data_IF_694889948449
#
_entry.id   IF_694889948449
#
_cell.length_a   1.000
_cell.length_b   1.000
_cell.length_c   1.000
_cell.angle_alpha   90.00
_cell.angle_beta   90.00
_cell.angle_gamma   90.00
#
_symmetry.space_group_name_H-M   'P 1'
#
loop_
_entity.id
_entity.type
_entity.pdbx_description
1 polymer ?
#
# COMPACT_ATOMS: atom_id res chain seq x y z
N UNK A 1 6.08 17.70 -14.61
CA UNK A 1 5.27 16.32 -15.01
C UNK A 1 4.35 16.27 -13.88
N UNK A 2 3.21 16.19 -14.26
CA UNK A 2 2.43 16.35 -12.73
C UNK A 2 1.72 14.95 -12.28
N UNK A 3 2.12 15.29 -10.49
CA UNK A 3 1.77 14.21 -9.91
C UNK A 3 0.57 13.08 -10.36
N UNK A 4 -0.42 13.75 -10.15
CA UNK A 4 -1.57 13.42 -10.93
C UNK A 4 -1.76 12.45 -12.10
N UNK A 5 -0.30 12.14 -13.08
CA UNK A 5 -0.02 10.96 -14.12
C UNK A 5 0.40 10.11 -13.61
N UNK A 6 1.79 10.56 -12.51
CA UNK A 6 2.45 9.21 -12.26
C UNK A 6 1.57 8.54 -11.08
N UNK A 7 0.79 9.06 -9.99
CA UNK A 7 -0.30 8.67 -8.79
C UNK A 7 -1.29 8.08 -10.00
N UNK A 8 -1.86 7.98 -11.26
CA UNK A 8 -2.49 7.15 -12.17
C UNK A 8 -1.94 5.64 -12.53
N UNK A 9 -1.08 5.43 -12.68
CA UNK A 9 -0.28 4.70 -12.97
C UNK A 9 -0.12 3.36 -11.75
N UNK A 10 0.34 4.19 -10.58
CA UNK A 10 0.27 3.44 -8.96
C UNK A 10 -0.71 2.54 -8.56
N UNK A 11 -1.70 3.17 -8.74
CA UNK A 11 -3.01 2.07 -8.43
C UNK A 11 -3.41 1.43 -9.16
N UNK A 12 -2.94 0.93 -10.88
CA UNK A 12 -3.53 0.31 -11.81
C UNK A 12 -3.06 -1.36 -11.53
N UNK A 13 -1.70 -1.28 -10.72
CA UNK A 13 -1.54 -2.44 -10.30
C UNK A 13 -2.66 -3.75 -9.51
N UNK A 14 -3.05 -2.69 -8.22
CA UNK A 14 -3.95 -2.62 -7.32
C UNK A 14 -5.64 -3.17 -7.91
N UNK A 15 -6.10 -2.98 -9.45
CA UNK A 15 -6.85 -3.11 -9.62
C UNK A 15 -7.43 -5.22 -10.51
N UNK A 16 -6.52 -5.60 -9.98
CA UNK A 16 -6.16 -7.35 -9.69
C UNK A 16 -7.24 -8.18 -9.14
N UNK A 17 -7.66 -8.73 -9.10
CA UNK A 17 -8.70 -9.58 -7.68
C UNK A 17 -7.95 -9.76 -6.42
N UNK A 18 -6.54 -9.53 -6.11
CA UNK A 18 -5.78 -9.49 -4.94
C UNK A 18 -5.86 -8.17 -4.15
N UNK A 19 -5.50 -7.27 -5.40
CA UNK A 19 -5.72 -5.47 -4.87
C UNK A 19 -6.75 -5.12 -4.55
N UNK A 20 -8.09 -5.61 -5.61
CA UNK A 20 -9.57 -5.28 -4.60
C UNK A 20 -10.00 -5.97 -3.65
N UNK A 21 -9.17 -7.27 -3.31
CA UNK A 21 -9.42 -7.98 -1.65
C UNK A 21 -8.53 -7.06 -0.63
N UNK A 22 -7.60 -6.63 -1.38
CA UNK A 22 -7.22 -5.85 -0.09
C UNK A 22 -7.21 -4.64 0.26
N UNK A 23 -7.33 -3.62 -0.68
CA UNK A 23 -8.34 -2.65 -0.46
C UNK A 23 -9.59 -2.65 0.12
N UNK A 24 -10.51 -3.54 0.18
CA UNK A 24 -11.80 -4.08 0.59
C UNK A 24 -11.57 -4.19 2.08
N UNK A 25 -10.17 -5.29 2.60
CA UNK A 25 -9.73 -5.48 3.93
C UNK A 25 -9.16 -4.12 4.62
N UNK A 26 -8.26 -3.17 3.96
CA UNK A 26 -8.30 -1.98 4.31
C UNK A 26 -9.61 -1.10 4.72
N UNK A 27 -10.43 -0.52 3.93
CA UNK A 27 -11.60 -0.05 3.98
C UNK A 27 -12.64 -0.43 5.11
N UNK A 28 -12.38 -1.52 5.54
CA UNK A 28 -13.64 -2.68 6.00
C UNK A 28 -12.50 -2.41 7.41
N UNK A 29 -11.34 -1.71 7.85
CA UNK A 29 -11.06 -1.69 8.93
C UNK A 29 -10.73 -0.43 9.03
N UNK A 30 -11.70 0.68 8.46
CA UNK A 30 -11.81 1.81 8.46
C UNK A 30 -13.70 1.65 8.75
N UNK A 31 -14.44 1.33 8.80
CA UNK A 31 -15.40 0.66 9.14
C UNK A 31 -16.56 1.19 7.66
N UNK A 32 -15.77 1.20 6.47
CA UNK A 32 -16.06 1.49 5.16
C UNK A 32 -16.80 0.13 4.39
N UNK A 33 -17.85 -0.38 4.26
CA UNK A 33 -17.95 -0.94 2.98
C UNK A 33 -18.67 -0.74 1.80
N UNK A 34 -18.21 -0.64 1.04
CA UNK A 34 -18.59 -0.50 -0.72
C UNK A 34 -18.61 -1.68 -1.34
N UNK A 35 -20.01 -1.93 -2.26
CA UNK A 35 -20.21 -3.19 -3.05
C UNK A 35 -18.95 -3.11 -4.55
N UNK A 36 -18.75 -4.48 -4.94
CA UNK A 36 -17.69 -4.62 -5.94
C UNK A 36 -17.65 -3.46 -7.30
N UNK A 37 -18.82 -3.20 -7.49
CA UNK A 37 -18.94 -2.14 -8.45
C UNK A 37 -18.82 -0.68 -8.33
N UNK A 38 -19.01 -0.67 -6.74
CA UNK A 38 -18.97 0.85 -6.17
C UNK A 38 -17.07 1.28 -6.38
N UNK A 39 -16.44 0.09 -5.31
CA UNK A 39 -14.96 -0.12 -5.32
C UNK A 39 -14.66 0.25 -6.35
N UNK A 40 -14.42 -0.49 -7.45
CA UNK A 40 -13.93 -0.49 -8.40
C UNK A 40 -14.14 1.09 -9.16
N UNK A 41 -15.18 1.83 -9.37
CA UNK A 41 -15.53 2.96 -10.14
C UNK A 41 -14.64 3.87 -8.75
N UNK A 42 -15.19 3.80 -7.44
CA UNK A 42 -14.31 4.81 -6.71
C UNK A 42 -12.51 5.09 -6.82
N UNK A 43 -11.97 4.01 -7.01
CA UNK A 43 -10.39 4.06 -7.68
C UNK A 43 -10.33 4.38 -8.96
N UNK A 44 -11.06 3.93 -9.90
CA UNK A 44 -11.37 4.46 -11.26
C UNK A 44 -10.88 6.10 -11.29
N UNK A 45 -11.94 6.68 -10.56
CA UNK A 45 -12.15 8.19 -10.60
C UNK A 45 -11.17 8.98 -9.51
N UNK A 46 -10.29 9.74 -10.26
CA UNK A 46 -9.08 10.45 -9.94
C UNK A 46 -9.26 11.11 -8.73
N UNK A 47 -10.21 11.68 -7.90
CA UNK A 47 -10.47 12.47 -6.95
C UNK A 47 -11.15 12.55 -5.66
N UNK A 48 -11.76 10.86 -5.74
CA UNK A 48 -12.53 10.65 -4.55
C UNK A 48 -12.10 10.27 -3.35
N UNK A 49 -12.57 10.49 -2.31
CA UNK A 49 -12.27 10.61 -0.96
C UNK A 49 -11.83 8.65 -0.61
N UNK A 50 -12.56 7.82 -1.46
CA UNK A 50 -12.09 6.55 -0.71
C UNK A 50 -10.76 6.48 -1.78
N UNK A 51 -10.49 6.75 -2.98
CA UNK A 51 -9.01 6.82 -3.14
C UNK A 51 -7.92 7.46 -3.06
N UNK A 52 -8.07 8.82 -2.01
CA UNK A 52 -6.90 9.48 -1.40
C UNK A 52 -6.88 8.70 -0.41
N UNK A 53 -8.06 8.10 0.60
CA UNK A 53 -8.01 7.40 1.94
C UNK A 53 -6.94 6.72 1.88
N UNK A 54 -7.27 5.59 0.68
CA UNK A 54 -6.14 4.45 0.89
C UNK A 54 -4.86 4.63 -0.21
N UNK A 55 -4.62 5.34 -0.49
CA UNK A 55 -3.14 6.06 -1.25
C UNK A 55 -2.10 5.18 -0.32
N UNK A 56 -2.27 6.26 0.84
CA UNK A 56 -1.31 5.83 1.84
C UNK A 56 -1.53 4.80 2.50
N UNK A 57 -2.34 4.04 2.77
CA UNK A 57 -1.97 2.58 3.30
C UNK A 57 -1.36 1.18 2.35
N UNK A 58 -1.75 1.68 0.96
CA UNK A 58 -1.45 0.87 0.11
C UNK A 58 0.01 0.97 -0.11
N UNK A 59 0.69 2.36 -0.28
CA UNK A 59 2.09 2.53 -0.55
C UNK A 59 2.93 1.58 0.89
N UNK A 60 2.20 1.48 2.29
CA UNK A 60 2.55 0.81 3.12
C UNK A 60 2.84 -0.23 2.82
N UNK A 61 1.85 -1.14 2.09
CA UNK A 61 1.46 -2.31 1.92
C UNK A 61 2.63 -2.81 0.78
N UNK A 62 2.93 -2.19 -0.01
CA UNK A 62 4.01 -2.14 -0.71
C UNK A 62 5.54 -2.18 0.25
N UNK A 63 5.35 -1.79 0.64
CA UNK A 63 6.99 -1.46 1.25
C UNK A 63 7.38 -2.99 1.94
N UNK A 64 5.64 -3.45 2.87
CA UNK A 64 5.78 -4.38 3.28
C UNK A 64 6.30 -5.83 2.26
N UNK A 65 5.92 -5.59 1.08
CA UNK A 65 5.91 -6.76 -0.06
C UNK A 65 7.40 -6.63 0.18
N UNK A 66 8.44 -5.06 -0.28
CA UNK A 66 9.67 -4.94 -0.49
C UNK A 66 10.41 -5.57 0.39
N UNK A 67 10.29 -5.04 1.66
CA UNK A 67 10.87 -5.89 3.19
C UNK A 67 10.58 -7.19 3.19
N UNK A 68 10.08 -8.06 2.98
CA UNK A 68 10.04 -9.30 2.73
C UNK A 68 10.92 -9.74 1.89
N UNK A 69 10.90 -9.17 0.85
CA UNK A 69 12.01 -10.06 -0.44
C UNK A 69 13.27 -9.29 0.56
N UNK A 70 13.52 -8.24 0.62
CA UNK A 70 14.91 -7.87 1.28
C UNK A 70 14.88 -9.32 2.55
N UNK A 71 13.89 -8.81 3.41
CA UNK A 71 14.51 -10.04 4.23
C UNK A 71 14.33 -11.44 3.81
N UNK A 72 13.88 -12.14 2.60
CA UNK A 72 14.13 -13.17 2.25
C UNK A 72 15.88 -14.12 2.01
N UNK A 73 16.17 -12.70 1.49
CA UNK A 73 17.47 -12.23 1.15
C UNK A 73 18.36 -12.28 1.98
N UNK A 74 18.00 -11.61 2.98
CA UNK A 74 19.00 -11.55 4.67
C UNK A 74 19.18 -13.18 5.09
N UNK A 75 17.78 -13.53 5.28
CA UNK A 75 17.81 -15.16 5.48
C UNK A 75 18.52 -15.87 4.84
N UNK A 76 18.50 -16.04 3.22
CA UNK A 76 19.36 -16.31 2.63
C UNK A 76 20.46 -16.55 2.38
N UNK A 77 21.04 -15.27 2.51
CA UNK A 77 22.59 -14.81 3.00
C UNK A 77 22.82 -15.51 4.29
N UNK A 78 22.27 -15.46 5.57
CA UNK A 78 22.69 -16.47 6.29
C UNK A 78 22.92 -17.17 6.45
N UNK A 79 21.95 -18.29 6.22
CA UNK A 79 21.59 -19.74 5.86
C UNK A 79 23.00 -19.76 4.91
N UNK A 80 23.39 -19.10 4.30
CA UNK A 80 24.90 -19.67 3.37
C UNK A 80 26.07 -19.57 4.57
N UNK A 81 26.36 -18.43 4.79
CA UNK A 81 27.37 -18.42 6.42
C UNK A 81 27.37 -19.47 6.84
N UNK A 82 25.55 -19.72 7.87
CA UNK A 82 25.63 -21.32 8.89
C UNK A 82 26.42 -22.37 7.90
N UNK A 83 25.93 -22.70 7.20
CA UNK A 83 26.21 -23.74 6.14
C UNK A 83 28.50 -23.63 5.99
N UNK A 84 28.31 -22.64 5.22
CA UNK A 84 30.46 -22.26 5.52
C UNK A 84 30.61 -22.33 6.83
N UNK A 85 30.44 -22.14 8.10
CA UNK A 85 30.56 -21.82 9.15
C UNK A 85 30.82 -24.00 9.85
N UNK A 86 29.71 -23.84 9.79
CA UNK A 86 29.35 -25.33 10.40
C UNK A 86 30.19 -26.46 9.37
N UNK A 87 30.35 -26.20 8.29
CA UNK A 87 31.93 -26.94 7.16
C UNK A 87 33.24 -26.55 8.08
N UNK A 88 33.55 -26.32 8.87
CA UNK A 88 34.74 -25.65 9.97
C UNK A 88 35.26 -25.33 9.40
N UNK A 89 35.07 -24.16 8.01
CA UNK A 89 36.31 -23.53 7.12
C UNK A 89 36.47 -22.42 8.31
N UNK A 90 36.05 -21.97 9.22
CA UNK A 90 36.72 -20.39 9.87
C UNK A 90 37.61 -21.12 11.15
N UNK A 91 37.48 -22.23 11.21
CA UNK A 91 39.08 -23.08 11.90
C UNK A 91 40.38 -23.34 11.47
N UNK A 92 40.76 -22.81 10.04
CA UNK A 92 41.66 -23.54 9.40
C UNK A 92 42.65 -22.28 9.61
N UNK A 93 43.72 -22.31 9.75
CA UNK A 93 45.11 -22.08 9.33
C UNK A 93 45.44 -20.85 9.15
N UNK A 94 46.26 -19.51 9.24
CA UNK A 94 46.21 -18.89 7.93
C UNK A 94 47.39 -19.42 6.95
N UNK A 95 47.82 -20.66 7.07
CA UNK A 95 49.00 -21.25 6.15
C UNK A 95 48.35 -22.09 5.15
N UNK A 96 46.69 -22.34 5.37
CA UNK A 96 46.13 -23.15 4.42
C UNK A 96 45.83 -22.68 2.89
N UNK A 97 45.57 -22.84 2.34
CA UNK A 97 44.74 -22.50 1.17
C UNK A 97 43.96 -22.28 1.20
N UNK A 98 43.60 -21.06 0.20
CA UNK A 98 42.08 -19.92 0.35
C UNK A 98 42.08 -19.11 1.29
N UNK A 99 43.13 -18.71 2.14
CA UNK A 99 42.98 -17.72 3.18
C UNK A 99 42.59 -16.61 3.35
N UNK A 100 43.12 -15.79 2.08
CA UNK A 100 42.31 -14.71 1.26
C UNK A 100 40.72 -14.63 0.76
N UNK A 101 40.71 -15.57 0.65
CA UNK A 101 39.47 -16.12 0.36
C UNK A 101 37.81 -16.20 1.42
N UNK A 102 38.89 -16.86 2.54
CA UNK A 102 38.12 -17.03 4.12
C UNK A 102 38.02 -15.54 4.66
N UNK A 103 38.94 -14.65 4.47
CA UNK A 103 39.29 -13.64 5.28
C UNK A 103 37.82 -12.46 4.74
N UNK A 104 38.42 -12.75 2.95
CA UNK A 104 36.81 -11.79 2.37
C UNK A 104 35.81 -12.08 2.85
N UNK A 105 35.33 -13.40 2.72
CA UNK A 105 34.30 -14.12 3.46
C UNK A 105 33.78 -13.88 5.15
N UNK A 106 34.89 -13.20 5.72
CA UNK A 106 34.74 -13.03 7.57
C UNK A 106 34.23 -11.68 7.20
N UNK A 107 34.74 -10.86 6.01
CA UNK A 107 34.07 -9.54 6.07
C UNK A 107 33.15 -9.12 5.74
N UNK A 108 32.77 -10.07 4.54
CA UNK A 108 30.93 -10.05 4.19
C UNK A 108 29.86 -10.49 5.01
N UNK A 109 30.94 -11.40 5.36
CA UNK A 109 29.87 -11.97 7.24
C UNK A 109 30.04 -10.88 7.95
N UNK A 110 30.37 -9.52 8.68
CA UNK A 110 31.12 -8.70 9.64
C UNK A 110 29.93 -7.71 8.52
N UNK A 111 29.92 -7.58 7.39
CA UNK A 111 28.78 -6.76 6.62
C UNK A 111 27.28 -7.31 6.98
N UNK A 112 27.01 -8.47 6.33
CA UNK A 112 25.64 -9.10 7.14
C UNK A 112 25.03 -8.86 8.00
N UNK A 113 26.17 -8.69 9.28
CA UNK A 113 25.49 -8.67 10.53
C UNK A 113 24.99 -7.30 11.06
N UNK A 114 25.94 -6.10 10.48
CA UNK A 114 25.82 -4.47 10.52
C UNK A 114 24.55 -4.52 9.57
N UNK A 115 24.56 -4.72 8.00
CA UNK A 115 23.53 -4.60 7.19
C UNK A 115 22.05 -5.13 8.05
N UNK A 116 22.35 -6.73 8.66
CA UNK A 116 20.92 -7.55 9.51
C UNK A 116 20.67 -6.31 10.65
N UNK A 117 21.35 -5.64 11.61
CA UNK A 117 20.62 -4.46 12.50
C UNK A 117 20.38 -3.75 12.33
N UNK A 118 21.20 -2.72 11.15
CA UNK A 118 20.15 -1.30 10.32
C UNK A 118 18.68 -1.89 9.87
N UNK A 119 18.43 -2.96 9.35
CA UNK A 119 17.34 -3.85 8.37
C UNK A 119 16.48 -3.91 9.51
N UNK A 120 16.96 -4.49 10.67
CA UNK A 120 15.47 -4.50 11.45
C UNK A 120 15.42 -2.82 12.44
N UNK A 121 16.39 -2.34 12.73
CA UNK A 121 15.69 -0.80 12.85
C UNK A 121 15.38 -0.17 11.99
N UNK A 122 15.05 -0.71 10.55
CA UNK A 122 14.19 0.17 9.89
C UNK A 122 12.75 -0.63 9.71
N UNK A 123 13.09 -2.13 10.10
CA UNK A 123 11.84 -2.82 9.90
C UNK A 123 11.15 -2.36 11.28
N UNK A 124 11.37 -1.68 12.51
CA UNK A 124 10.52 -1.08 13.80
C UNK A 124 9.81 0.30 13.30
N UNK A 125 11.25 1.09 12.53
CA UNK A 125 10.54 2.23 11.90
C UNK A 125 9.29 2.29 10.84
N UNK A 126 9.12 1.21 10.52
CA UNK A 126 8.08 0.93 9.17
C UNK A 126 6.49 0.77 10.19
N UNK A 127 6.90 -0.53 11.18
CA UNK A 127 5.44 -0.43 11.96
C UNK A 127 5.57 0.78 12.80
N UNK A 128 6.24 0.95 13.56
CA UNK A 128 5.96 2.84 13.61
C UNK A 128 5.13 3.68 12.43
N UNK A 129 5.57 3.56 11.57
CA UNK A 129 5.23 4.19 10.70
C UNK A 129 3.74 4.26 10.20
N UNK A 130 3.27 2.53 10.05
CA UNK A 130 2.10 2.55 9.75
C UNK A 130 1.39 2.51 11.08
N UNK A 131 1.89 2.37 12.38
CA UNK A 131 0.68 2.34 13.28
C UNK A 131 0.16 4.04 13.65
N UNK A 132 1.38 4.91 13.47
CA UNK A 132 0.87 6.48 13.56
C UNK A 132 -0.06 6.96 12.09
N UNK A 133 0.26 5.95 11.20
CA UNK A 133 -0.68 6.74 10.16
C UNK A 133 -2.10 6.04 9.96
N UNK A 134 -2.71 4.99 10.50
CA UNK A 134 -3.35 4.09 10.28
C UNK A 134 -4.14 4.85 11.70
N UNK A 135 -3.42 4.91 13.07
CA UNK A 135 -4.02 5.51 14.04
C UNK A 135 -5.11 7.03 13.57
N UNK A 136 -4.41 7.74 12.85
CA UNK A 136 -5.34 8.84 12.37
C UNK A 136 -6.36 8.54 11.18
N UNK A 137 -5.75 7.79 10.04
CA UNK A 137 -6.85 7.11 8.78
C UNK A 137 -8.18 6.76 10.08
N UNK A 138 -7.79 6.05 10.77
CA UNK A 138 -8.50 5.15 11.36
C UNK A 138 -9.80 6.04 12.25
N UNK A 139 -8.63 7.55 12.66
CA UNK A 139 -9.82 8.80 13.54
C UNK A 139 -10.53 9.49 12.44
N UNK A 140 -9.74 9.60 11.29
CA UNK A 140 -10.51 10.31 10.33
C UNK A 140 -11.72 9.48 9.52
N UNK A 141 -11.36 8.39 9.69
CA UNK A 141 -12.97 7.88 8.59
C UNK A 141 -14.03 7.36 9.84
N UNK A 142 -13.63 7.37 11.01
CA UNK A 142 -14.58 7.08 12.01
C UNK A 142 -15.59 9.42 12.34
N UNK A 143 -14.69 10.04 11.82
CA UNK A 143 -15.28 11.41 12.12
C UNK A 143 -16.08 11.73 10.61
N UNK A 144 -15.45 11.11 9.67
CA UNK A 144 -16.30 10.35 8.03
C UNK A 144 -17.44 10.10 8.15
N UNK A 145 -17.61 8.86 8.71
CA UNK A 145 -18.75 8.05 9.11
C UNK A 145 -19.74 8.77 9.70
N UNK A 146 -19.40 9.37 11.10
CA UNK A 146 -20.25 10.43 11.61
C UNK A 146 -21.11 11.36 10.41
N UNK A 147 -20.30 12.39 10.40
CA UNK A 147 -20.53 13.37 9.22
C UNK A 147 -22.17 12.56 7.92
N UNK A 148 -21.62 11.42 7.23
CA UNK A 148 -22.20 10.82 6.99
C UNK A 148 -23.55 9.82 6.89
N UNK A 149 -23.26 9.75 7.96
CA UNK A 149 -24.82 9.73 9.04
C UNK A 149 -25.72 10.46 9.27
N UNK A 150 -25.32 12.00 9.58
CA UNK A 150 -25.40 13.24 9.29
C UNK A 150 -26.14 13.49 8.04
N UNK A 151 -25.57 13.35 7.22
CA UNK A 151 -25.93 13.87 5.90
C UNK A 151 -27.08 13.05 5.40
N UNK A 152 -26.90 11.74 5.50
CA UNK A 152 -27.64 11.20 5.10
C UNK A 152 -29.23 11.24 5.56
N UNK A 153 -29.42 11.17 7.21
CA UNK A 153 -30.28 11.78 7.98
C UNK A 153 -31.12 13.34 7.17
N UNK A 154 -30.05 14.37 7.18
CA UNK A 154 -30.27 14.74 6.40
C UNK A 154 -31.58 15.55 4.97
N UNK A 155 -30.49 14.84 3.99
CA UNK A 155 -30.65 14.45 2.77
C UNK A 155 -32.48 13.46 2.79
N UNK A 156 -32.45 12.24 3.87
CA UNK A 156 -33.56 11.49 3.77
C UNK A 156 -35.14 12.63 4.78
N UNK A 157 -34.71 13.63 5.48
CA UNK A 157 -35.58 14.48 6.08
C UNK A 157 -35.89 15.81 4.62
N UNK A 158 -35.24 15.81 3.78
CA UNK A 158 -35.73 16.34 2.81
C UNK A 158 -36.31 15.71 1.69
N UNK A 159 -35.89 14.59 1.35
CA UNK A 159 -36.88 13.81 0.32
C UNK A 159 -38.28 13.91 0.95
N UNK A 160 -38.24 13.49 2.41
CA UNK A 160 -39.60 13.19 3.38
C UNK A 160 -40.29 14.26 2.67
N UNK A 161 -39.99 15.64 3.36
CA UNK A 161 -40.57 16.55 3.08
C UNK A 161 -41.04 17.06 1.97
N UNK A 162 -40.59 16.56 0.36
CA UNK A 162 -41.15 16.35 -0.95
C UNK A 162 -41.78 15.33 -1.20
N UNK A 163 -42.13 14.56 -0.39
CA UNK A 163 -43.23 13.79 -0.52
C UNK A 163 -42.61 12.20 -1.08
N UNK A 164 -41.17 12.15 -0.90
CA UNK A 164 -40.47 10.62 -1.31
C UNK A 164 -40.18 10.37 -0.34
N UNK A 165 -41.18 9.24 0.13
CA UNK A 165 -40.51 8.34 1.30
C UNK A 165 -39.24 7.55 0.83
N UNK A 166 -38.33 7.25 1.17
CA UNK A 166 -37.22 6.56 0.99
C UNK A 166 -36.54 5.80 2.28
N UNK A 167 -36.37 4.05 2.43
CA UNK A 167 -35.29 3.76 3.87
C UNK A 167 -34.16 4.70 3.97
N UNK A 168 -33.64 4.34 5.04
CA UNK A 168 -32.26 4.81 5.65
C UNK A 168 -31.27 3.92 4.74
N UNK A 169 -31.53 3.01 4.28
CA UNK A 169 -30.32 2.30 3.68
C UNK A 169 -30.46 2.88 1.96
N UNK A 170 -31.69 2.86 1.29
CA UNK A 170 -31.83 3.93 0.34
C UNK A 170 -30.69 5.20 0.27
N UNK A 171 -31.49 5.46 1.16
CA UNK A 171 -30.65 7.02 1.39
C UNK A 171 -28.77 7.09 1.57
N UNK A 172 -28.69 5.89 2.23
CA UNK A 172 -27.29 5.56 2.51
C UNK A 172 -26.41 5.45 1.11
N UNK A 173 -27.28 4.10 0.02
CA UNK A 173 -26.81 3.69 -1.19
C UNK A 173 -26.83 4.70 -2.02
N UNK A 174 -27.27 6.01 -2.04
CA UNK A 174 -27.84 6.88 -3.24
C UNK A 174 -26.70 7.61 -2.67
N UNK A 175 -26.12 8.03 -1.91
CA UNK A 175 -25.03 9.38 -1.14
C UNK A 175 -23.71 8.18 -1.87
N UNK A 176 -23.63 7.26 -1.37
CA UNK A 176 -22.66 6.54 -1.41
C UNK A 176 -22.32 6.42 -3.09
N UNK A 177 -22.75 5.94 -4.01
CA UNK A 177 -22.88 5.71 -5.62
C UNK A 177 -22.45 7.24 -5.91
N UNK A 178 -22.76 8.34 -5.22
CA UNK A 178 -23.34 10.01 -5.43
C UNK A 178 -21.47 9.94 -5.22
N UNK A 179 -20.95 9.87 -4.00
CA UNK A 179 -19.44 10.05 -3.83
C UNK A 179 -18.58 9.15 -4.13
N UNK A 180 -18.71 8.27 -4.73
CA UNK A 180 -18.18 7.35 -5.65
C UNK A 180 -17.84 7.81 -7.07
N UNK A 181 -19.07 8.44 -7.82
CA UNK A 181 -18.73 9.20 -8.63
C UNK A 181 -18.16 11.00 -9.00
N UNK A 182 -18.09 11.21 -7.50
CA UNK A 182 -17.85 12.85 -7.57
C UNK A 182 -16.31 12.74 -7.32
N UNK A 183 -16.05 13.74 -8.15
CA UNK A 183 -14.87 14.31 -8.16
C UNK A 183 -14.77 15.68 -7.33
N UNK A 184 -14.34 15.61 -6.12
CA UNK A 184 -14.53 16.64 -5.45
C UNK A 184 -13.57 18.17 -6.13
N UNK A 185 -12.62 17.95 -7.56
CA UNK A 185 -11.88 19.19 -7.39
C UNK A 185 -12.82 19.72 -9.05
N UNK A 186 -13.37 18.96 -9.74
CA UNK A 186 -14.33 19.24 -10.91
C UNK A 186 -15.90 19.86 -10.30
N UNK A 187 -15.66 21.44 -9.92
CA UNK A 187 -16.98 21.85 -9.74
C UNK A 187 -18.12 21.70 -10.97
N UNK A 188 -17.63 21.56 -12.18
CA UNK A 188 -18.43 21.26 -13.44
C UNK A 188 -18.52 20.04 -13.46
N UNK A 189 -17.86 19.32 -12.93
CA UNK A 189 -19.29 17.62 -12.86
C UNK A 189 -20.16 17.76 -12.04
N UNK A 190 -20.85 18.54 -11.49
CA UNK A 190 -21.86 19.12 -10.78
C UNK A 190 -23.33 18.78 -11.73
N UNK A 191 -23.00 19.51 -13.28
CA UNK A 191 -24.07 20.21 -13.95
C UNK A 191 -24.34 18.91 -14.89
N UNK A 192 -23.56 17.50 -14.75
CA UNK A 192 -23.62 16.77 -16.00
C UNK A 192 -25.06 15.76 -15.59
N UNK A 193 -26.08 16.29 -16.69
CA UNK A 193 -27.28 15.14 -16.83
C UNK A 193 -27.14 13.49 -16.41
N UNK A 194 -25.85 13.08 -16.52
CA UNK A 194 -25.63 11.81 -16.26
C UNK A 194 -25.60 11.02 -14.85
N UNK A 195 -25.19 12.40 -14.05
CA UNK A 195 -25.07 11.86 -12.44
C UNK A 195 -26.47 12.41 -11.92
N UNK A 196 -27.34 13.00 -12.41
CA UNK A 196 -28.92 13.45 -11.64
C UNK A 196 -29.40 12.14 -12.25
N UNK A 197 -29.17 11.75 -13.54
CA UNK A 197 -30.34 10.59 -14.03
C UNK A 197 -29.69 8.51 -12.90
N UNK A 198 -28.65 9.32 -13.32
CA UNK A 198 -27.45 7.76 -11.97
C UNK A 198 -28.92 7.96 -10.66
N UNK A 199 -28.47 9.37 -10.06
CA UNK A 199 -29.94 9.28 -8.92
C UNK A 199 -30.87 8.79 -9.00
N UNK A 200 -31.44 9.53 -10.13
CA UNK A 200 -33.85 9.51 -10.39
C UNK A 200 -33.93 7.76 -10.39
N UNK A 201 -32.24 6.85 -11.13
CA UNK A 201 -33.30 5.43 -11.35
C UNK A 201 -33.10 4.63 -10.29
N UNK A 202 -32.02 5.36 -8.89
CA UNK A 202 -32.27 4.61 -7.76
C UNK A 202 -33.17 5.12 -6.91
N UNK A 203 -33.79 6.47 -6.93
CA UNK A 203 -34.78 6.94 -6.34
C UNK A 203 -35.96 6.34 -6.95
N UNK A 204 -36.68 6.41 -8.42
CA UNK A 204 -37.48 6.06 -9.09
C UNK A 204 -38.55 6.90 -9.12
N UNK A 205 -37.52 8.54 -8.94
CA UNK A 205 -38.40 9.41 -9.13
C UNK A 205 -37.21 10.64 -9.71
N UNK A 206 -37.91 11.60 -10.60
CA UNK A 206 -37.43 12.68 -11.29
C UNK A 206 -37.01 13.16 -10.75
N UNK A 207 -36.43 14.06 -9.77
CA UNK A 207 -35.34 15.00 -9.45
C UNK A 207 -35.80 16.44 -9.92
N UNK A 208 -36.61 17.37 -9.05
CA UNK A 208 -36.78 19.09 -9.62
C UNK A 208 -34.93 19.66 -9.28
N UNK A 209 -34.77 20.32 -10.35
CA UNK A 209 -33.30 20.91 -10.25
C UNK A 209 -33.06 21.53 -8.75
N UNK A 210 -33.80 22.34 -7.83
CA UNK A 210 -33.94 22.67 -6.53
C UNK A 210 -33.69 21.41 -5.82
N UNK A 211 -34.42 20.47 -5.76
CA UNK A 211 -33.99 19.09 -5.16
C UNK A 211 -32.29 18.53 -5.19
N UNK A 212 -32.21 18.81 -6.37
CA UNK A 212 -30.75 17.80 -6.57
C UNK A 212 -29.85 19.03 -6.36
N UNK A 213 -29.67 20.39 -6.48
CA UNK A 213 -28.77 21.55 -5.70
C UNK A 213 -29.03 21.31 -3.95
N UNK A 214 -30.00 21.15 -3.39
CA UNK A 214 -29.88 20.81 -2.55
C UNK A 214 -29.42 19.46 -1.75
N UNK A 215 -29.74 18.38 -2.49
CA UNK A 215 -28.79 17.26 -1.96
C UNK A 215 -27.54 17.33 -2.30
N UNK A 216 -26.47 17.95 -3.16
CA UNK A 216 -25.47 18.56 -3.67
C UNK A 216 -25.08 19.31 -2.69
N UNK A 217 -25.72 20.22 -2.27
CA UNK A 217 -25.08 21.39 -1.27
C UNK A 217 -24.51 20.32 0.04
N UNK A 218 -25.65 19.60 0.73
CA UNK A 218 -25.32 18.45 2.08
C UNK A 218 -24.34 17.78 1.47
N UNK A 219 -23.90 17.20 0.69
CA UNK A 219 -22.65 16.37 -0.22
C UNK A 219 -21.59 17.57 0.16
N UNK A 220 -21.62 18.79 -0.18
CA UNK A 220 -20.60 19.78 -0.66
C UNK A 220 -19.78 19.39 0.84
N UNK A 221 -20.69 19.42 1.84
CA UNK A 221 -20.01 19.65 3.58
C UNK A 221 -19.06 18.63 3.85
N UNK A 222 -19.16 17.55 2.50
CA UNK A 222 -18.14 16.05 2.76
C UNK A 222 -16.61 16.87 2.32
N UNK A 223 -16.56 17.45 1.36
CA UNK A 223 -15.96 18.37 0.70
C UNK A 223 -14.51 18.09 1.80
N UNK A 224 -14.63 18.78 2.76
CA UNK A 224 -13.21 19.24 3.84
C UNK A 224 -12.80 18.00 4.07
N UNK A 225 -13.41 16.49 4.31
CA UNK A 225 -12.76 15.50 4.31
C UNK A 225 -11.68 15.46 3.79
N UNK A 226 -11.52 15.54 1.84
CA UNK A 226 -10.85 15.65 1.16
C UNK A 226 -9.56 15.61 1.43
N UNK A 227 -9.82 17.22 1.62
CA UNK A 227 -8.77 18.13 2.26
C UNK A 227 -7.65 18.05 3.32
N UNK A 228 -8.72 17.24 4.41
CA UNK A 228 -7.95 16.76 5.39
C UNK A 228 -7.44 15.51 5.44
N UNK A 229 -7.56 14.87 4.32
CA UNK A 229 -6.83 13.34 4.22
C UNK A 229 -5.53 13.56 3.20
N UNK A 230 -5.69 14.71 2.21
CA UNK A 230 -4.29 15.04 1.48
C UNK A 230 -3.39 15.51 2.30
N UNK A 231 -3.86 16.62 3.56
CA UNK A 231 -2.85 17.00 4.80
C UNK A 231 -2.40 15.95 5.37
N UNK A 232 -3.32 14.27 5.88
CA UNK A 232 -2.88 13.40 6.43
C UNK A 232 -2.08 12.92 5.49
N UNK A 233 -2.05 12.69 4.22
CA UNK A 233 -1.20 12.23 3.08
C UNK A 233 0.11 13.13 3.29
N UNK A 234 0.03 14.17 3.42
CA UNK A 234 1.71 15.17 3.00
C UNK A 234 2.64 14.55 4.50
N UNK A 235 1.75 14.65 5.34
CA UNK A 235 2.43 14.48 6.60
C UNK A 235 3.56 13.04 6.71
N UNK A 236 2.62 12.36 6.20
CA UNK A 236 3.57 11.21 5.95
C UNK A 236 4.51 10.74 4.40
N UNK A 237 3.97 11.39 3.65
CA UNK A 237 4.63 11.30 1.99
C UNK A 237 6.07 11.11 1.86
N UNK A 238 6.82 12.11 2.38
CA UNK A 238 7.91 11.73 2.33
C UNK A 238 9.15 11.03 3.53
N UNK A 239 8.34 10.66 4.75
CA UNK A 239 8.56 9.57 5.24
C UNK A 239 8.10 8.06 4.30
N UNK A 240 7.76 7.80 3.53
CA UNK A 240 6.92 6.77 3.29
C UNK A 240 7.99 6.66 1.84
N UNK A 241 8.16 7.75 1.37
CA UNK A 241 9.16 7.46 -0.10
C UNK A 241 10.48 7.28 0.41
N UNK A 242 11.05 7.63 1.72
CA UNK A 242 12.35 7.33 2.15
C UNK A 242 12.56 6.32 2.36
N UNK A 243 11.38 5.17 3.24
CA UNK A 243 11.28 4.11 3.45
C UNK A 243 11.25 3.11 2.41
N UNK A 244 10.34 3.52 1.12
CA UNK A 244 10.73 2.76 0.14
C UNK A 244 12.32 2.96 -0.43
N UNK A 245 12.87 3.67 -0.47
CA UNK A 245 13.92 3.90 -1.13
C UNK A 245 15.26 3.12 -0.05
N UNK A 246 14.71 3.16 0.99
CA UNK A 246 15.91 2.20 2.11
C UNK A 246 15.68 0.95 1.54
N UNK A 247 14.29 0.77 1.68
CA UNK A 247 14.30 -0.93 1.43
C UNK A 247 14.72 -1.28 0.19
N UNK A 248 14.58 -0.47 -0.96
CA UNK A 248 14.87 -1.20 -2.24
C UNK A 248 16.38 -1.04 -2.13
N UNK A 249 17.23 -0.06 -1.29
CA UNK A 249 18.96 -0.31 -1.08
C UNK A 249 18.97 -1.58 -0.65
N UNK A 250 18.41 -2.03 0.37
CA UNK A 250 18.83 -3.05 1.05
C UNK A 250 18.10 -3.92 0.60
N UNK A 251 17.17 -4.41 -0.11
CA UNK A 251 16.76 -5.61 -1.96
C UNK A 251 18.07 -5.81 -2.54
N UNK A 252 18.54 -4.65 -3.04
CA UNK A 252 19.79 -4.39 -4.08
C UNK A 252 21.01 -5.05 -3.28
N UNK A 253 21.17 -4.68 -1.98
CA UNK A 253 22.64 -4.69 -1.68
C UNK A 253 22.21 -6.43 -1.02
N UNK A 254 21.25 -7.11 -0.32
CA UNK A 254 21.52 -8.49 0.45
C UNK A 254 21.44 -9.34 -0.90
N UNK A 255 20.71 -9.05 -2.39
CA UNK A 255 20.90 -9.86 -3.57
C UNK A 255 22.63 -9.55 -4.21
N UNK A 256 22.93 -8.57 -3.97
CA UNK A 256 24.71 -8.07 -4.31
C UNK A 256 25.60 -9.15 -3.54
N UNK A 257 25.09 -9.32 -2.36
CA UNK A 257 26.16 -9.70 -1.40
C UNK A 257 26.10 -11.16 -1.58
N UNK A 258 24.77 -11.62 -1.46
CA UNK A 258 24.98 -13.18 -1.50
C UNK A 258 25.35 -13.44 -3.36
N UNK A 259 25.42 -12.82 -4.31
CA UNK A 259 25.89 -13.62 -5.67
C UNK A 259 27.39 -13.31 -5.29
N UNK A 260 28.01 -12.35 -4.25
CA UNK A 260 29.65 -12.14 -4.20
C UNK A 260 29.88 -13.33 -3.02
N UNK A 261 29.36 -13.76 -2.05
CA UNK A 261 29.65 -14.21 -1.02
C UNK A 261 29.27 -16.11 -1.77
N UNK A 262 28.50 -16.35 -2.85
CA UNK A 262 28.65 -17.40 -3.65
C UNK A 262 29.80 -17.88 -4.80
N UNK A 263 30.13 -16.29 -5.47
CA UNK A 263 31.27 -16.33 -6.02
C UNK A 263 32.70 -16.70 -5.36
N UNK A 264 32.70 -16.23 -4.07
CA UNK A 264 33.95 -16.63 -2.85
C UNK A 264 34.16 -18.08 -2.25
N UNK A 265 32.84 -18.68 -2.05
CA UNK A 265 32.70 -20.08 -1.87
C UNK A 265 32.83 -21.14 -3.05
N UNK A 266 32.09 -20.85 -3.89
CA UNK A 266 33.08 -21.35 -4.87
C UNK A 266 34.67 -21.55 -5.70
N UNK A 267 35.80 -20.13 -5.05
CA UNK A 267 36.74 -20.70 -5.22
C UNK A 267 37.54 -21.29 -4.12
N UNK A 268 36.63 -21.59 -3.36
CA UNK A 268 37.16 -22.49 -2.18
C UNK A 268 37.64 -23.64 -2.79
N UNK A 269 38.70 -24.46 -2.79
CA UNK A 269 38.87 -25.86 -3.62
C UNK A 269 38.41 -27.13 -2.48
N UNK A 270 38.62 -26.56 -1.22
CA UNK A 270 38.07 -27.85 -0.25
C UNK A 270 36.41 -27.41 0.51
N UNK A 271 35.32 -26.65 -0.19
CA UNK A 271 34.33 -26.62 0.59
C UNK A 271 33.43 -27.16 -0.42
N UNK A 272 32.44 -27.67 -0.73
CA UNK A 272 31.26 -28.01 -1.42
C UNK A 272 30.18 -27.93 -1.08
N UNK A 273 29.43 -27.18 -1.56
CA UNK A 273 27.98 -26.21 -1.30
C UNK A 273 27.03 -27.79 -1.58
N UNK A 274 25.94 -28.19 -0.72
CA UNK A 274 25.17 -29.17 -1.10
C UNK A 274 24.27 -28.65 -1.94
N UNK A 275 24.13 -28.93 -2.89
CA UNK A 275 23.18 -29.09 -4.16
C UNK A 275 21.44 -29.14 -3.99
N UNK A 276 21.52 -29.99 -2.82
CA UNK A 276 20.17 -30.32 -2.53
C UNK A 276 19.80 -28.61 -1.31
N UNK A 277 20.41 -28.73 -0.74
CA UNK A 277 20.37 -27.61 0.01
C UNK A 277 20.52 -26.46 -0.20
N UNK A 278 21.30 -25.90 -1.52
CA UNK A 278 20.60 -24.54 -2.04
C UNK A 278 19.73 -24.72 -2.65
N UNK A 279 19.15 -25.32 -3.16
CA UNK A 279 17.90 -26.00 -4.22
C UNK A 279 16.66 -25.30 -3.14
N UNK A 280 16.75 -26.40 -1.70
CA UNK A 280 15.54 -25.43 -0.78
C UNK A 280 15.46 -24.87 -0.09
N UNK A 281 16.96 -24.12 -0.30
CA UNK A 281 17.08 -22.53 0.35
C UNK A 281 16.62 -21.10 -1.04
N UNK A 282 16.81 -21.79 -2.38
CA UNK A 282 16.37 -21.51 -3.49
C UNK A 282 15.18 -20.69 -3.57
N UNK A 283 13.81 -21.46 -2.84
CA UNK A 283 12.75 -21.75 -3.67
C UNK A 283 11.76 -20.38 -2.65
N UNK A 284 12.22 -19.87 -1.63
CA UNK A 284 11.85 -18.84 -0.88
C UNK A 284 12.27 -17.13 -1.98
N UNK A 285 13.21 -17.71 -2.78
CA UNK A 285 13.93 -16.71 -3.85
C UNK A 285 13.23 -16.45 -5.22
N UNK A 286 12.49 -16.84 -5.44
CA UNK A 286 11.22 -16.72 -6.92
C UNK A 286 10.77 -16.20 -6.77
N UNK A 287 10.79 -14.83 -6.51
CA UNK A 287 9.91 -13.56 -6.35
C UNK A 287 10.74 -12.36 -7.59
N UNK A 288 9.42 -11.71 -7.77
CA UNK A 288 10.09 -10.43 -9.14
C UNK A 288 11.12 -9.30 -8.21
N UNK A 289 12.09 -9.00 -8.62
CA UNK A 289 13.10 -8.43 -8.24
C UNK A 289 12.68 -6.78 -8.47
N UNK A 290 11.85 -6.59 -9.68
CA UNK A 290 11.69 -5.31 -9.99
C UNK A 290 10.62 -4.54 -9.36
N UNK A 291 9.55 -5.58 -8.66
CA UNK A 291 8.79 -4.86 -8.15
C UNK A 291 8.62 -3.66 -7.28
N UNK A 292 7.56 -2.85 -7.41
CA UNK A 292 7.93 -1.03 -6.73
C UNK A 292 9.08 -0.24 -7.60
N UNK A 293 9.51 -0.61 -8.76
CA UNK A 293 10.25 -0.04 -9.22
C UNK A 293 9.83 0.56 -10.80
N UNK A 294 8.63 0.59 -11.33
CA UNK A 294 7.90 1.09 -12.25
C UNK A 294 7.27 2.54 -11.64
N UNK A 295 7.73 3.14 -10.95
CA UNK A 295 7.47 4.49 -10.41
C UNK A 295 8.81 5.43 -9.81
N UNK A 296 8.95 6.19 -10.71
CA UNK A 296 10.21 7.52 -10.89
C UNK A 296 10.33 8.24 -11.90
#
# INVERSE_FOLDING_TARGET
>A
MNEEQTEHEDLSMWFSTYGLVTISRILARYNIQLDQDDLIKALKTPNTFYRRLIQLPLKNVLNGIIYQQAYDYQVYAQKLFVDYLLAGQGTKDDNSPGYTTREELEEERQKLMAMSETLHELELEHYKLISESQSLLIKHAAAWNQAMVSVNKGIRDFLRRNNVSKTEEQVKQIVTKLLVQYDFKKESAMSGDKYRASVEAILGVTLTAEMYASIMEQLATLNNFSAETDAIKENFSDKVTQMTARLKQFRSDFSSMIVRVNTLIMQLSDYKIDKNQVEINRQELYFDPEIGDESS
#
